data_IF_718125496380
#
_entry.id   IF_718125496380
#
_cell.length_a   1.000
_cell.length_b   1.000
_cell.length_c   1.000
_cell.angle_alpha   90.00
_cell.angle_beta   90.00
_cell.angle_gamma   90.00
#
_symmetry.space_group_name_H-M   'P 1'
#
loop_
_entity.id
_entity.type
_entity.pdbx_description
1 polymer ?
#
# COMPACT_ATOMS: atom_id res chain seq x y z
N UNK A 1 18.03 -26.84 -13.94
CA UNK A 1 18.36 -26.05 -15.59
C UNK A 1 19.20 -24.91 -15.28
N UNK A 2 20.18 -24.59 -14.91
CA UNK A 2 21.15 -23.40 -15.40
C UNK A 2 22.50 -24.15 -16.25
N UNK A 3 22.63 -23.60 -16.96
CA UNK A 3 23.40 -23.86 -18.38
C UNK A 3 25.12 -24.35 -17.95
N UNK A 4 25.56 -24.72 -17.41
CA UNK A 4 26.86 -25.13 -16.42
C UNK A 4 27.86 -24.97 -18.03
N UNK A 5 27.44 -25.06 -18.96
CA UNK A 5 27.99 -24.82 -20.78
C UNK A 5 28.80 -23.40 -20.35
N UNK A 6 28.24 -22.22 -19.85
CA UNK A 6 28.63 -20.96 -20.05
C UNK A 6 29.67 -20.52 -19.14
N UNK A 7 29.70 -21.12 -18.24
CA UNK A 7 31.12 -21.29 -16.95
C UNK A 7 31.98 -21.60 -17.39
N UNK A 8 32.23 -22.54 -18.09
CA UNK A 8 33.58 -23.49 -18.55
C UNK A 8 34.36 -22.68 -20.01
N UNK A 9 33.06 -22.30 -20.82
CA UNK A 9 34.08 -21.07 -21.74
C UNK A 9 34.98 -19.66 -21.20
N UNK A 10 34.55 -19.51 -20.41
CA UNK A 10 35.36 -18.16 -19.70
C UNK A 10 35.87 -18.81 -18.48
N UNK A 11 35.95 -20.27 -17.99
CA UNK A 11 37.30 -20.35 -17.50
C UNK A 11 38.30 -20.64 -18.11
N UNK A 12 38.01 -21.26 -19.77
CA UNK A 12 39.27 -21.51 -20.54
C UNK A 12 39.66 -20.48 -21.13
N UNK A 13 38.99 -19.32 -21.25
CA UNK A 13 39.44 -17.95 -22.13
C UNK A 13 40.50 -16.86 -21.15
N UNK A 14 40.45 -17.28 -19.79
CA UNK A 14 40.96 -16.60 -18.61
C UNK A 14 42.25 -17.07 -18.85
N UNK A 15 42.44 -18.27 -18.55
CA UNK A 15 43.72 -19.36 -18.45
C UNK A 15 44.63 -19.10 -19.71
N UNK A 16 43.89 -19.24 -21.20
CA UNK A 16 44.33 -18.89 -22.24
C UNK A 16 45.54 -17.78 -22.27
N UNK A 17 44.53 -16.53 -21.87
CA UNK A 17 45.51 -15.44 -21.35
C UNK A 17 46.53 -14.99 -20.91
N UNK A 18 46.64 -16.02 -19.75
CA UNK A 18 47.82 -16.06 -18.32
C UNK A 18 48.59 -16.97 -19.25
N UNK A 19 48.61 -17.34 -20.45
CA UNK A 19 50.19 -18.69 -21.06
C UNK A 19 51.11 -17.89 -21.86
N UNK A 20 50.61 -16.67 -22.46
CA UNK A 20 50.91 -15.89 -23.68
C UNK A 20 51.40 -14.25 -23.38
N UNK A 21 52.69 -14.59 -22.86
CA UNK A 21 53.61 -12.86 -22.78
C UNK A 21 54.29 -12.25 -21.22
N UNK A 22 55.03 -12.50 -20.61
CA UNK A 22 55.19 -12.32 -19.25
C UNK A 22 55.66 -11.28 -18.95
N UNK A 23 55.45 -9.95 -19.81
CA UNK A 23 56.11 -8.77 -19.90
C UNK A 23 54.79 -7.43 -19.77
N UNK A 24 53.67 -8.32 -19.38
CA UNK A 24 52.68 -6.72 -19.60
C UNK A 24 50.98 -7.22 -18.33
N UNK A 25 52.03 -8.04 -17.06
CA UNK A 25 50.96 -8.59 -16.54
C UNK A 25 50.18 -7.87 -15.11
N UNK A 26 50.86 -6.89 -14.37
CA UNK A 26 50.54 -6.07 -13.08
C UNK A 26 49.20 -5.20 -13.95
N UNK A 27 49.27 -4.91 -14.60
CA UNK A 27 48.56 -3.56 -14.85
C UNK A 27 47.50 -4.08 -15.68
N UNK A 28 46.80 -4.83 -16.58
CA UNK A 28 45.89 -5.55 -17.13
C UNK A 28 45.40 -6.48 -15.81
N UNK A 29 45.86 -7.76 -15.32
CA UNK A 29 45.58 -7.82 -14.32
C UNK A 29 44.54 -7.05 -13.29
N UNK A 30 45.51 -5.98 -12.78
CA UNK A 30 44.80 -4.85 -11.72
C UNK A 30 43.65 -4.14 -12.15
N UNK A 31 43.56 -3.72 -13.85
CA UNK A 31 42.56 -3.05 -14.21
C UNK A 31 41.14 -4.31 -14.08
N UNK A 32 41.25 -5.34 -14.46
CA UNK A 32 40.51 -6.28 -14.39
C UNK A 32 39.89 -6.75 -13.54
N UNK A 33 40.78 -6.65 -11.77
CA UNK A 33 40.59 -6.90 -10.68
C UNK A 33 39.63 -5.75 -10.19
N UNK A 34 40.25 -4.65 -10.84
CA UNK A 34 39.37 -3.10 -10.05
C UNK A 34 38.16 -3.10 -10.48
N UNK A 35 37.86 -3.47 -12.37
CA UNK A 35 36.82 -3.43 -12.95
C UNK A 35 35.60 -3.98 -12.13
N UNK A 36 36.50 -5.26 -12.00
CA UNK A 36 35.11 -6.61 -10.94
C UNK A 36 35.07 -6.07 -9.75
N UNK A 37 36.06 -5.36 -9.17
CA UNK A 37 35.61 -4.95 -7.70
C UNK A 37 34.84 -3.88 -7.64
N UNK A 38 34.66 -2.89 -8.52
CA UNK A 38 33.86 -1.88 -8.75
C UNK A 38 32.42 -2.49 -9.35
N UNK A 39 32.66 -3.45 -9.74
CA UNK A 39 31.12 -4.11 -10.45
C UNK A 39 30.58 -4.85 -9.00
N UNK A 40 31.50 -5.07 -8.37
CA UNK A 40 30.75 -5.84 -7.30
C UNK A 40 30.82 -4.85 -6.07
N UNK A 41 31.49 -3.58 -5.73
CA UNK A 41 31.06 -2.58 -5.12
C UNK A 41 29.77 -2.15 -5.24
N UNK A 42 28.78 -2.59 -4.71
CA UNK A 42 27.31 -2.39 -4.45
C UNK A 42 27.38 -1.24 -4.09
N UNK A 43 26.95 0.48 -4.45
CA UNK A 43 26.95 1.59 -4.23
C UNK A 43 25.95 1.77 -3.14
N UNK A 44 26.15 2.37 -2.24
CA UNK A 44 25.35 3.23 -0.97
C UNK A 44 24.34 4.14 -1.87
N UNK A 45 23.10 3.95 -1.21
CA UNK A 45 22.33 5.21 -1.87
C UNK A 45 22.74 6.30 -1.32
N UNK A 46 22.63 6.83 -2.33
CA UNK A 46 22.72 8.69 -2.22
C UNK A 46 21.94 9.32 -1.90
N UNK A 47 22.01 10.82 -1.54
CA UNK A 47 20.55 11.77 -1.87
C UNK A 47 20.20 12.05 -3.31
N UNK A 48 20.64 11.43 -4.81
CA UNK A 48 20.54 11.49 -5.84
C UNK A 48 19.35 10.21 -6.28
N UNK A 49 20.12 9.00 -5.35
CA UNK A 49 19.06 7.71 -5.69
C UNK A 49 17.71 7.66 -5.11
N UNK A 50 18.00 8.53 -3.80
CA UNK A 50 16.50 8.39 -2.68
C UNK A 50 15.60 9.38 -3.42
N UNK A 51 16.09 10.41 -4.53
CA UNK A 51 15.43 11.27 -4.09
C UNK A 51 14.03 10.95 -5.58
N UNK A 52 14.04 9.71 -5.79
CA UNK A 52 12.83 9.06 -6.54
C UNK A 52 11.85 8.75 -5.55
N UNK A 53 11.96 8.64 -4.47
CA UNK A 53 11.03 8.44 -3.68
C UNK A 53 10.33 9.57 -2.95
N UNK A 54 11.06 10.84 -3.02
CA UNK A 54 10.80 12.04 -2.76
C UNK A 54 9.89 12.97 -2.82
N UNK A 55 8.75 13.57 -2.16
CA UNK A 55 7.73 13.88 -1.98
C UNK A 55 7.83 16.03 -1.79
N UNK A 56 8.31 15.68 -0.88
CA UNK A 56 8.71 16.87 -0.38
C UNK A 56 10.64 17.23 -0.34
N UNK A 57 11.15 18.61 -0.30
CA UNK A 57 12.45 18.87 -0.58
C UNK A 57 13.27 18.25 1.06
N UNK A 58 14.43 17.64 0.72
CA UNK A 58 14.91 17.33 2.15
C UNK A 58 14.47 15.72 2.57
N UNK A 59 13.53 14.87 2.32
CA UNK A 59 13.19 13.45 2.90
C UNK A 59 14.22 12.59 2.72
N UNK A 60 14.81 12.67 1.33
CA UNK A 60 16.55 11.92 1.36
C UNK A 60 16.60 11.75 2.42
N UNK A 61 17.41 13.03 2.44
CA UNK A 61 18.29 13.57 3.77
C UNK A 61 17.85 13.24 5.12
N UNK A 62 16.33 13.58 5.58
CA UNK A 62 15.72 12.77 6.68
C UNK A 62 16.21 11.56 6.73
N UNK A 63 15.87 10.65 6.18
CA UNK A 63 16.00 9.66 5.85
C UNK A 63 17.15 8.73 5.82
N UNK A 64 18.00 9.19 5.67
CA UNK A 64 19.77 9.06 5.90
C UNK A 64 20.06 8.75 7.17
N UNK A 65 19.67 10.56 7.75
CA UNK A 65 20.11 10.64 9.24
C UNK A 65 19.77 9.55 10.21
N UNK A 66 18.25 9.03 9.74
CA UNK A 66 17.86 7.89 10.70
C UNK A 66 17.79 6.53 10.54
N UNK A 67 18.06 6.15 9.17
CA UNK A 67 18.95 4.92 9.39
C UNK A 67 20.55 4.78 8.47
N UNK A 68 21.19 5.25 8.14
CA UNK A 68 22.56 5.63 8.00
C UNK A 68 23.24 5.97 6.76
N UNK A 69 24.53 6.84 6.90
CA UNK A 69 24.87 7.47 5.56
C UNK A 69 24.82 6.59 4.33
N UNK A 70 25.68 5.22 5.38
CA UNK A 70 26.08 3.82 4.06
C UNK A 70 24.96 2.86 3.83
N UNK A 71 23.96 3.61 4.14
CA UNK A 71 22.90 2.71 3.73
C UNK A 71 22.39 2.59 2.52
N UNK A 72 21.95 1.24 2.27
CA UNK A 72 21.85 0.29 1.14
C UNK A 72 20.37 -0.44 0.90
N UNK A 73 19.45 -0.30 0.10
CA UNK A 73 18.53 -1.14 -0.03
C UNK A 73 18.60 -2.76 0.17
N UNK A 74 17.62 -3.54 1.17
CA UNK A 74 17.64 -4.68 0.92
C UNK A 74 17.29 -4.92 -0.60
N UNK A 75 18.23 -6.28 -1.17
CA UNK A 75 18.34 -6.78 -2.35
C UNK A 75 16.97 -7.87 -2.76
N UNK A 76 16.65 -8.32 -1.99
CA UNK A 76 14.98 -8.90 -1.72
C UNK A 76 13.38 -7.60 -1.67
N UNK A 77 13.98 -6.79 -1.19
CA UNK A 77 12.57 -5.47 -0.82
C UNK A 77 12.37 -5.23 -2.06
N UNK A 78 10.99 -5.35 -2.88
CA UNK A 78 10.32 -5.11 -3.66
C UNK A 78 10.51 -3.39 -3.39
N UNK A 79 10.18 -3.01 -5.14
CA UNK A 79 10.15 -1.21 -4.59
C UNK A 79 9.07 -0.88 -4.30
N UNK A 80 7.93 -1.39 -4.53
CA UNK A 80 6.88 -0.68 -3.41
C UNK A 80 6.73 -0.74 -2.14
N UNK A 81 7.38 -1.44 -1.79
CA UNK A 81 8.17 -1.84 -0.28
C UNK A 81 9.05 -0.72 0.37
N UNK A 82 10.16 -0.39 -0.54
CA UNK A 82 11.05 0.32 -0.34
C UNK A 82 10.55 1.70 -0.08
N UNK A 83 9.28 2.06 -1.14
CA UNK A 83 8.79 3.49 -1.12
C UNK A 83 7.87 3.17 -0.06
N UNK A 84 7.26 2.25 0.61
CA UNK A 84 6.39 2.46 1.69
C UNK A 84 7.16 2.80 3.27
N UNK A 85 8.62 2.03 3.24
CA UNK A 85 9.25 2.33 3.86
C UNK A 85 9.99 3.47 3.93
N UNK A 86 10.33 4.20 2.84
CA UNK A 86 10.85 5.58 3.10
C UNK A 86 10.09 6.70 3.35
N UNK A 87 8.30 6.36 3.01
CA UNK A 87 7.40 7.54 3.21
C UNK A 87 7.40 7.48 4.80
N UNK A 88 7.13 6.01 5.40
CA UNK A 88 7.72 5.73 6.83
C UNK A 88 8.36 6.32 7.67
N UNK A 89 9.54 5.90 7.39
CA UNK A 89 10.72 6.64 7.97
C UNK A 89 10.70 7.98 7.75
N UNK A 90 10.19 9.01 7.28
CA UNK A 90 10.55 10.40 6.93
C UNK A 90 8.86 11.23 6.91
N UNK A 91 8.17 10.24 7.56
CA UNK A 91 7.10 11.44 7.88
C UNK A 91 7.12 11.80 9.48
N UNK A 92 6.50 13.06 9.75
CA UNK A 92 6.28 14.09 10.23
C UNK A 92 5.30 13.71 11.53
N UNK A 93 4.22 13.30 10.53
CA UNK A 93 2.73 13.19 11.43
C UNK A 93 2.54 11.92 12.58
N UNK A 94 3.83 11.05 12.23
CA UNK A 94 3.97 9.67 13.02
C UNK A 94 5.32 9.61 13.41
N UNK A 95 6.12 10.12 13.91
CA UNK A 95 7.53 9.78 14.00
C UNK A 95 7.55 8.86 14.85
N UNK A 96 7.08 8.46 16.09
CA UNK A 96 7.46 7.21 16.93
C UNK A 96 7.06 5.59 16.00
N UNK A 97 5.67 5.67 15.55
CA UNK A 97 5.04 4.37 15.21
C UNK A 97 5.49 3.99 13.81
N UNK A 98 5.58 5.42 12.53
CA UNK A 98 5.81 5.39 11.38
C UNK A 98 7.46 4.93 11.19
N UNK A 99 7.96 5.31 12.05
CA UNK A 99 9.57 5.58 12.08
C UNK A 99 9.76 3.72 12.25
N UNK A 100 9.09 3.56 13.52
CA UNK A 100 8.90 2.00 13.64
C UNK A 100 8.89 0.87 13.01
N UNK A 101 7.84 0.77 12.32
CA UNK A 101 7.22 0.11 10.99
C UNK A 101 8.72 0.47 10.01
N UNK A 102 9.25 1.46 9.22
CA UNK A 102 9.74 1.18 8.54
C UNK A 102 11.20 0.69 9.08
N UNK A 103 11.28 0.79 10.41
CA UNK A 103 12.64 0.25 10.72
C UNK A 103 12.63 -1.24 10.93
N UNK A 104 11.51 -1.61 10.79
CA UNK A 104 11.13 -3.39 11.11
C UNK A 104 11.40 -3.99 9.32
N UNK A 105 10.81 -3.21 8.75
CA UNK A 105 10.50 -3.29 7.25
C UNK A 105 12.24 -3.86 6.99
N UNK A 106 13.22 -2.63 7.41
CA UNK A 106 14.21 -3.06 6.76
C UNK A 106 14.82 -3.87 7.96
N UNK A 107 14.66 -4.04 9.14
CA UNK A 107 15.27 -5.30 9.44
C UNK A 107 14.82 -6.43 9.23
N UNK A 108 13.59 -7.15 9.06
CA UNK A 108 13.11 -8.06 8.10
C UNK A 108 13.94 -8.68 7.01
N UNK A 109 14.10 -7.81 5.49
CA UNK A 109 14.28 -7.73 4.55
C UNK A 109 16.26 -7.64 4.32
N UNK A 110 16.89 -7.30 5.37
CA UNK A 110 18.02 -7.92 5.77
C UNK A 110 18.74 -9.11 5.95
N UNK A 111 17.59 -9.29 7.16
CA UNK A 111 17.74 -10.94 7.72
C UNK A 111 17.47 -11.90 6.53
N UNK A 112 16.11 -11.50 6.01
CA UNK A 112 15.67 -12.68 4.58
C UNK A 112 16.80 -12.82 3.92
N UNK A 113 17.79 -11.33 3.18
CA UNK A 113 18.75 -11.50 2.47
C UNK A 113 20.03 -12.34 3.08
N UNK A 114 20.48 -12.05 4.09
CA UNK A 114 21.20 -13.03 4.86
C UNK A 114 20.77 -14.75 5.43
N UNK A 115 19.49 -14.80 4.89
CA UNK A 115 18.96 -16.50 4.67
C UNK A 115 18.72 -16.87 6.70
N UNK A 116 18.45 -16.00 7.24
CA UNK A 116 18.69 -16.55 8.76
C UNK A 116 17.12 -16.58 9.01
N UNK A 117 16.20 -16.68 7.99
CA UNK A 117 14.77 -17.62 8.20
C UNK A 117 14.58 -18.01 7.20
N UNK A 118 15.94 -19.25 6.89
CA UNK A 118 16.17 -20.56 5.81
C UNK A 118 15.35 -21.61 6.58
N UNK A 119 15.01 -21.72 8.18
CA UNK A 119 14.55 -22.87 8.48
C UNK A 119 12.98 -22.33 8.40
N UNK A 120 12.31 -21.52 8.17
CA UNK A 120 11.17 -20.46 8.39
C UNK A 120 10.26 -20.81 7.02
N UNK A 121 10.77 -21.26 5.96
CA UNK A 121 10.51 -21.02 4.62
C UNK A 121 9.14 -20.59 4.49
N UNK A 122 8.20 -21.44 4.77
CA UNK A 122 6.73 -20.92 4.39
C UNK A 122 5.88 -20.78 5.47
N UNK A 123 6.53 -19.79 6.38
CA UNK A 123 6.14 -19.43 7.94
C UNK A 123 5.95 -17.49 7.48
N UNK A 124 5.47 -16.91 8.19
CA UNK A 124 4.95 -15.56 8.34
C UNK A 124 5.92 -15.08 10.07
N UNK A 125 7.04 -13.82 9.81
CA UNK A 125 7.66 -13.47 10.52
C UNK A 125 6.97 -12.15 11.07
N UNK A 126 6.77 -12.52 12.56
CA UNK A 126 6.38 -10.86 13.61
C UNK A 126 8.23 -10.12 13.39
N UNK A 127 8.27 -9.08 13.20
CA UNK A 127 9.24 -8.06 13.44
C UNK A 127 8.70 -7.31 14.42
N UNK A 128 9.52 -6.76 15.53
CA UNK A 128 9.31 -5.70 16.27
C UNK A 128 10.85 -4.98 17.05
N UNK A 129 10.74 -3.87 17.19
CA UNK A 129 12.40 -3.10 17.70
C UNK A 129 13.56 -4.14 17.00
N UNK A 130 13.27 -4.18 15.48
CA UNK A 130 14.32 -4.68 14.96
C UNK A 130 14.61 -6.37 15.25
N UNK A 131 13.71 -6.67 15.33
CA UNK A 131 14.18 -8.34 16.14
C UNK A 131 12.76 -9.15 15.52
N UNK A 132 13.01 -10.43 15.12
CA UNK A 132 12.16 -11.32 15.01
C UNK A 132 11.43 -12.06 16.50
N UNK A 133 10.45 -11.74 16.27
CA UNK A 133 9.80 -12.37 17.54
C UNK A 133 8.82 -12.91 17.81
N UNK A 134 8.53 -13.48 16.58
CA UNK A 134 7.47 -14.66 16.46
C UNK A 134 7.15 -15.27 15.02
N UNK A 135 7.35 -16.18 14.76
CA UNK A 135 7.33 -16.95 13.32
C UNK A 135 5.80 -18.15 13.34
N UNK A 136 5.13 -18.36 12.36
CA UNK A 136 3.62 -18.84 11.97
C UNK A 136 3.31 -18.51 11.06
N UNK A 137 1.59 -18.52 11.05
CA UNK A 137 0.88 -18.09 10.41
C UNK A 137 0.49 -16.70 9.89
N UNK A 138 0.18 -16.43 9.07
CA UNK A 138 -0.92 -15.02 9.01
C UNK A 138 -1.44 -14.62 10.18
N UNK A 139 -1.36 -13.25 10.92
CA UNK A 139 -2.72 -12.95 11.76
C UNK A 139 -3.91 -12.67 10.59
N UNK A 140 -5.16 -13.39 11.33
CA UNK A 140 -6.16 -12.36 10.67
C UNK A 140 -6.47 -10.78 11.41
N UNK A 141 -7.47 -9.88 11.26
CA UNK A 141 -7.30 -8.60 11.50
C UNK A 141 -7.47 -8.56 12.74
N UNK A 142 -7.88 -9.44 13.64
CA UNK A 142 -8.45 -9.45 15.28
C UNK A 142 -7.04 -9.49 15.55
N UNK A 143 -6.71 -11.03 15.26
CA UNK A 143 -5.03 -11.13 16.05
C UNK A 143 -3.98 -9.89 15.57
N UNK A 144 -4.01 -9.54 14.22
CA UNK A 144 -3.20 -8.22 13.74
C UNK A 144 -3.40 -7.04 14.63
N UNK A 145 -4.60 -6.70 15.06
CA UNK A 145 -4.89 -5.41 16.12
C UNK A 145 -4.93 -5.83 17.33
N UNK A 146 -4.58 -7.08 17.79
CA UNK A 146 -4.52 -7.38 19.32
C UNK A 146 -2.49 -6.94 19.31
N UNK A 147 -2.09 -7.57 18.12
CA UNK A 147 -0.53 -7.28 17.90
C UNK A 147 0.17 -5.97 17.98
N UNK A 148 -0.55 -5.16 17.05
CA UNK A 148 -0.19 -3.66 17.05
C UNK A 148 -0.91 -2.85 18.37
N UNK A 149 -1.62 -3.26 19.14
CA UNK A 149 -1.55 -2.42 20.32
C UNK A 149 -1.02 -2.65 21.72
N UNK A 150 -0.44 -4.10 21.80
CA UNK A 150 0.87 -4.63 22.71
C UNK A 150 2.25 -4.45 21.83
N UNK A 151 2.58 -4.49 20.65
CA UNK A 151 3.56 -3.59 19.58
C UNK A 151 3.30 -3.13 18.85
N UNK A 152 3.20 -1.73 18.99
CA UNK A 152 2.89 -0.65 18.51
C UNK A 152 4.35 -1.03 17.80
N UNK A 153 3.78 -0.79 15.69
CA UNK A 153 4.39 -0.78 14.43
C UNK A 153 5.48 -2.03 14.44
N UNK A 154 4.80 -3.09 14.92
CA UNK A 154 5.35 -4.23 14.81
C UNK A 154 4.59 -4.66 13.08
N UNK A 155 5.64 -5.46 12.69
CA UNK A 155 5.17 -5.90 10.95
C UNK A 155 5.21 -7.44 10.96
N UNK A 156 4.61 -7.90 9.99
CA UNK A 156 4.13 -10.13 9.57
C UNK A 156 4.55 -9.45 8.47
N UNK A 157 5.32 -10.40 8.07
CA UNK A 157 5.73 -10.37 6.42
C UNK A 157 6.12 -12.02 6.35
N UNK A 158 5.89 -12.49 5.07
CA UNK A 158 5.79 -14.11 4.56
C UNK A 158 7.57 -14.07 4.59
N UNK A 159 7.99 -15.20 4.59
CA UNK A 159 9.30 -15.55 4.36
C UNK A 159 9.55 -15.94 2.89
N UNK A 160 8.31 -16.30 2.29
CA UNK A 160 8.20 -16.89 0.76
C UNK A 160 7.48 -15.22 0.42
N UNK A 161 8.11 -14.56 -0.31
CA UNK A 161 7.86 -13.15 -0.88
C UNK A 161 6.64 -13.61 -2.22
N UNK A 162 6.54 -14.51 -2.48
CA UNK A 162 5.54 -14.88 -3.70
C UNK A 162 4.07 -14.48 -2.84
N UNK A 163 3.93 -14.54 -1.36
CA UNK A 163 2.65 -14.74 -0.38
C UNK A 163 2.66 -13.01 -0.03
N UNK A 164 3.25 -12.45 -0.32
CA UNK A 164 2.92 -10.64 0.05
C UNK A 164 1.27 -10.31 -0.14
N UNK A 165 0.75 -9.84 0.32
CA UNK A 165 -0.86 -9.44 0.66
C UNK A 165 -0.84 -8.36 -0.16
N UNK A 166 -2.13 -8.47 -1.24
CA UNK A 166 -2.69 -7.85 -2.36
C UNK A 166 -3.90 -6.96 -2.41
N UNK A 167 -4.40 -5.54 -2.37
CA UNK A 167 -5.85 -5.39 -2.45
C UNK A 167 -6.02 -5.66 -3.75
N UNK A 168 -7.58 -6.46 -3.76
CA UNK A 168 -8.61 -6.38 -4.91
C UNK A 168 -8.43 -5.14 -6.11
N UNK A 169 -7.87 -5.38 -7.39
CA UNK A 169 -7.58 -4.40 -8.00
C UNK A 169 -9.16 -3.29 -7.86
N UNK A 170 -9.06 -1.97 -8.07
CA UNK A 170 -9.56 -1.37 -8.29
C UNK A 170 -10.42 -0.65 -10.22
N UNK A 171 -11.43 -0.78 -10.54
CA UNK A 171 -11.42 -0.21 -11.95
C UNK A 171 -12.79 0.95 -11.74
N UNK A 172 -12.21 2.35 -11.94
CA UNK A 172 -13.19 3.57 -11.87
C UNK A 172 -14.10 3.13 -13.65
N UNK A 173 -15.29 2.98 -12.88
CA UNK A 173 -16.51 2.72 -13.63
C UNK A 173 -16.95 4.25 -13.66
N UNK A 174 -16.36 4.76 -15.11
CA UNK A 174 -16.97 6.28 -15.26
C UNK A 174 -18.37 5.95 -15.67
N UNK A 175 -19.52 6.96 -14.91
CA UNK A 175 -20.97 7.21 -15.40
C UNK A 175 -20.62 8.28 -16.84
N UNK A 176 -20.73 7.57 -18.12
CA UNK A 176 -21.35 8.50 -19.15
C UNK A 176 -22.05 9.88 -18.38
N UNK A 177 -21.58 11.16 -18.44
CA UNK A 177 -22.16 12.23 -17.95
C UNK A 177 -23.18 12.98 -18.87
N UNK A 178 -24.90 12.12 -18.46
CA UNK A 178 -25.57 12.68 -19.32
C UNK A 178 -26.25 13.62 -18.36
N UNK A 179 -25.66 15.03 -18.99
CA UNK A 179 -26.01 16.29 -18.74
C UNK A 179 -25.29 17.69 -17.40
N UNK A 180 -24.16 16.95 -17.56
CA UNK A 180 -22.86 18.07 -16.54
C UNK A 180 -23.28 18.18 -14.97
N UNK A 181 -24.09 16.91 -14.74
CA UNK A 181 -24.91 16.97 -13.07
C UNK A 181 -23.69 16.61 -12.34
N UNK A 182 -23.51 16.60 -10.87
CA UNK A 182 -22.63 16.29 -10.38
C UNK A 182 -23.00 14.88 -9.64
N UNK A 183 -24.56 14.23 -10.21
CA UNK A 183 -24.74 13.15 -9.32
C UNK A 183 -24.76 11.56 -8.83
N UNK A 184 -23.33 11.79 -9.53
CA UNK A 184 -22.30 10.58 -8.98
C UNK A 184 -21.64 10.64 -7.67
N UNK A 185 -21.86 12.14 -7.17
CA UNK A 185 -20.70 12.58 -6.08
C UNK A 185 -21.63 12.40 -5.11
N UNK A 186 -21.03 12.00 -3.87
CA UNK A 186 -21.13 12.07 -2.38
C UNK A 186 -20.45 12.55 -1.71
N UNK A 187 -21.21 13.07 -0.16
CA UNK A 187 -20.42 13.24 1.17
C UNK A 187 -20.10 11.91 1.72
N UNK A 188 -19.12 11.67 2.58
CA UNK A 188 -18.80 10.86 3.26
C UNK A 188 -18.48 11.02 4.64
N UNK A 189 -18.97 10.42 5.58
CA UNK A 189 -18.49 10.39 7.04
C UNK A 189 -17.89 8.92 7.48
N UNK A 190 -16.96 9.34 7.85
CA UNK A 190 -15.98 7.92 8.16
C UNK A 190 -16.27 7.66 10.29
N UNK A 191 -16.50 7.32 10.75
CA UNK A 191 -16.58 7.29 12.15
C UNK A 191 -15.54 6.19 12.71
N UNK A 192 -14.61 6.29 13.62
CA UNK A 192 -13.91 5.17 14.77
C UNK A 192 -14.99 4.76 15.42
N UNK A 193 -15.18 3.25 15.96
CA UNK A 193 -16.21 2.68 16.67
C UNK A 193 -16.33 2.94 17.89
N UNK A 194 -14.70 2.66 18.14
CA UNK A 194 -14.38 2.86 19.69
C UNK A 194 -14.64 4.01 20.82
N UNK A 195 -14.50 5.56 20.02
CA UNK A 195 -14.68 6.52 20.62
C UNK A 195 -15.85 7.97 19.93
N UNK A 196 -16.29 6.95 19.01
CA UNK A 196 -17.14 7.92 18.78
C UNK A 196 -17.21 9.21 17.50
N UNK A 197 -15.48 9.39 17.58
CA UNK A 197 -14.69 10.38 16.23
C UNK A 197 -14.91 10.20 14.98
N UNK A 198 -15.70 11.51 14.44
CA UNK A 198 -16.26 11.15 12.90
C UNK A 198 -15.13 12.46 12.30
N UNK A 199 -15.29 11.76 10.93
CA UNK A 199 -14.60 12.71 9.99
C UNK A 199 -15.59 13.02 8.62
N UNK A 200 -15.68 13.72 8.13
CA UNK A 200 -15.84 14.07 7.05
C UNK A 200 -15.56 14.79 6.07
N UNK A 201 -15.96 13.95 4.99
CA UNK A 201 -15.25 14.50 3.49
C UNK A 201 -16.77 15.07 2.77
N UNK A 202 -16.69 16.22 2.15
CA UNK A 202 -17.27 16.51 1.03
C UNK A 202 -17.33 16.15 0.19
N UNK A 203 -17.99 16.41 -1.02
CA UNK A 203 -18.22 16.00 -2.33
C UNK A 203 -17.01 16.47 -3.28
N UNK A 204 -16.27 17.43 -2.72
CA UNK A 204 -14.99 18.03 -3.83
C UNK A 204 -13.81 18.36 -2.09
N UNK A 205 -12.95 17.21 -1.74
CA UNK A 205 -11.82 17.75 -0.38
C UNK A 205 -10.81 17.84 -0.70
N UNK A 206 -10.51 19.12 -0.19
CA UNK A 206 -9.08 19.73 -0.23
C UNK A 206 -8.00 18.95 0.49
N UNK A 207 -7.53 18.34 0.36
CA UNK A 207 -6.21 17.68 1.67
C UNK A 207 -4.96 19.03 1.36
N UNK A 208 -5.24 19.75 2.32
CA UNK A 208 -4.62 21.15 1.77
C UNK A 208 -3.07 20.83 2.79
N UNK A 209 -2.91 19.78 3.65
CA UNK A 209 -1.80 19.30 4.11
C UNK A 209 -0.56 18.85 3.31
N UNK A 210 -1.40 18.17 2.35
CA UNK A 210 -0.71 17.21 1.19
C UNK A 210 -0.87 17.95 -0.09
N UNK A 211 0.42 19.07 -0.52
CA UNK A 211 0.37 19.11 -2.02
C UNK A 211 -1.30 19.78 -2.35
N UNK A 212 -2.35 19.94 -1.74
CA UNK A 212 -3.62 21.20 -1.86
C UNK A 212 -4.23 19.81 -2.80
N UNK A 213 -4.78 18.71 -2.60
CA UNK A 213 -4.46 17.81 -3.29
C UNK A 213 -6.25 17.45 -3.01
N UNK A 214 -6.89 17.81 -4.63
CA UNK A 214 -8.21 17.95 -4.27
C UNK A 214 -8.66 16.22 -4.94
N UNK A 215 -9.49 15.60 -4.03
CA UNK A 215 -10.38 14.27 -4.19
C UNK A 215 -11.55 14.01 -4.20
N UNK A 216 -12.31 14.08 -5.65
CA UNK A 216 -14.15 14.23 -5.59
C UNK A 216 -14.39 12.71 -4.93
N UNK A 217 -15.20 12.78 -4.20
CA UNK A 217 -15.84 11.51 -3.59
C UNK A 217 -17.01 11.29 -4.12
N UNK A 218 -17.15 9.69 -4.63
CA UNK A 218 -17.67 9.19 -5.35
C UNK A 218 -18.14 7.81 -5.28
N UNK A 219 -19.46 7.45 -5.55
CA UNK A 219 -19.48 5.93 -5.73
C UNK A 219 -19.15 4.88 -6.54
N UNK A 220 -18.31 4.23 -6.67
CA UNK A 220 -17.28 3.30 -7.55
C UNK A 220 -18.02 1.79 -7.46
N UNK A 221 -18.67 1.35 -8.64
CA UNK A 221 -19.26 0.07 -8.24
C UNK A 221 -18.20 -1.27 -8.94
N UNK A 222 -16.96 -0.55 -9.52
CA UNK A 222 -15.83 -1.39 -10.08
C UNK A 222 -14.92 -1.18 -9.00
N UNK A 223 -14.84 -0.19 -7.44
CA UNK A 223 -13.99 -0.35 -6.93
C UNK A 223 -14.32 -1.94 -5.25
N UNK A 224 -14.00 -2.77 -5.53
CA UNK A 224 -14.18 -3.96 -4.31
C UNK A 224 -14.40 -2.96 -2.81
N UNK A 225 -13.43 -2.44 -2.71
CA UNK A 225 -13.20 -1.90 -1.09
C UNK A 225 -13.47 -0.41 -0.89
N UNK A 226 -13.74 0.52 -0.08
CA UNK A 226 -13.79 1.77 -0.12
C UNK A 226 -12.45 2.26 0.14
N UNK A 227 -11.86 2.96 -0.91
CA UNK A 227 -10.77 3.68 -0.62
C UNK A 227 -10.76 5.27 -0.50
N UNK A 228 -10.28 6.13 0.64
CA UNK A 228 -10.46 7.62 1.11
C UNK A 228 -9.03 7.92 0.82
N UNK A 229 -9.13 9.32 1.11
CA UNK A 229 -7.83 9.91 1.38
C UNK A 229 -7.09 9.50 2.79
N UNK A 230 -5.48 9.87 2.56
CA UNK A 230 -4.99 9.45 3.98
C UNK A 230 -5.58 10.34 5.01
N UNK A 231 -5.98 11.57 4.50
CA UNK A 231 -6.89 12.20 5.91
C UNK A 231 -7.11 11.50 6.65
N UNK A 232 -8.37 10.82 6.63
CA UNK A 232 -9.06 9.36 7.37
C UNK A 232 -8.35 8.98 8.29
N UNK A 233 -7.20 8.44 7.65
CA UNK A 233 -5.87 7.62 8.66
C UNK A 233 -5.39 8.28 9.25
N UNK A 234 -5.13 9.66 9.05
CA UNK A 234 -4.35 10.50 10.21
C UNK A 234 -5.00 11.61 10.83
N UNK A 235 -6.76 11.54 10.69
CA UNK A 235 -7.04 12.22 11.79
C UNK A 235 -8.15 11.26 12.56
N UNK A 236 -8.46 9.86 12.39
CA UNK A 236 -8.98 8.70 12.44
C UNK A 236 -8.35 7.93 13.01
N UNK A 237 -6.71 8.01 12.97
CA UNK A 237 -5.79 6.98 13.12
C UNK A 237 -4.46 8.02 13.86
N UNK A 238 -4.36 6.97 14.84
CA UNK A 238 -2.39 7.13 15.21
C UNK A 238 -2.64 5.66 15.24
N UNK A 239 -1.78 4.82 15.54
CA UNK A 239 -1.36 3.37 16.01
C UNK A 239 -2.66 2.08 15.86
N UNK A 240 -3.82 2.80 16.07
CA UNK A 240 -5.03 1.97 16.18
C UNK A 240 -5.70 1.85 15.17
N UNK A 241 -6.00 0.59 14.42
CA UNK A 241 -6.70 -0.22 13.49
C UNK A 241 -6.27 -0.06 11.92
N UNK A 242 -5.33 0.49 12.34
CA UNK A 242 -4.44 0.00 10.87
C UNK A 242 -3.29 -0.94 10.63
N UNK A 243 -3.80 -1.56 9.20
CA UNK A 243 -2.46 -2.64 9.00
C UNK A 243 -0.91 -1.90 8.82
N UNK A 244 -0.04 -2.59 9.37
CA UNK A 244 1.49 -2.15 8.43
C UNK A 244 1.74 -2.63 7.46
N UNK A 245 0.99 -3.32 6.66
CA UNK A 245 0.94 -4.33 5.58
C UNK A 245 1.43 -2.78 4.57
N UNK A 246 2.14 -2.36 3.73
CA UNK A 246 2.39 -2.00 2.42
C UNK A 246 1.30 -2.71 1.43
N UNK A 247 0.35 -1.76 0.62
CA UNK A 247 -0.16 -3.07 -0.42
C UNK A 247 0.00 -2.04 -1.26
N UNK A 248 0.34 -2.14 -3.08
CA UNK A 248 0.71 -1.48 -4.25
C UNK A 248 -1.09 -1.66 -5.06
N UNK A 249 -1.64 -0.48 -5.20
CA UNK A 249 -2.75 0.00 -6.10
C UNK A 249 -2.77 -0.82 -7.08
N UNK A 250 -3.48 -2.12 -7.33
CA UNK A 250 -3.87 -2.34 -8.76
C UNK A 250 -4.89 -1.98 -9.81
N UNK A 251 -4.99 -1.84 -10.39
CA UNK A 251 -5.52 -0.95 -10.85
C UNK A 251 -5.79 0.50 -11.45
N UNK A 252 -6.98 1.41 -10.61
CA UNK A 252 -7.35 2.62 -10.60
C UNK A 252 -5.95 3.18 -9.47
N UNK A 253 -5.63 4.12 -9.60
CA UNK A 253 -4.75 4.46 -8.75
C UNK A 253 -2.93 4.32 -8.33
N UNK A 254 -2.82 3.17 -9.77
CA UNK A 254 -1.55 2.32 -9.87
C UNK A 254 -0.34 3.60 -10.30
N UNK A 255 0.59 3.53 -9.51
CA UNK A 255 1.00 2.45 -8.36
C UNK A 255 1.18 3.12 -6.79
N UNK A 256 -0.16 3.61 -6.53
CA UNK A 256 0.13 4.41 -5.53
C UNK A 256 -0.01 3.59 -4.51
N UNK A 257 0.77 3.74 -3.33
CA UNK A 257 0.83 2.53 -1.81
C UNK A 257 -0.92 3.03 -1.59
N UNK A 258 -0.94 1.94 -0.84
CA UNK A 258 -2.57 2.07 0.07
C UNK A 258 -1.84 1.49 1.24
N UNK A 259 -2.72 2.06 2.62
CA UNK A 259 -3.41 1.64 3.60
C UNK A 259 -4.48 0.78 4.31
N UNK A 260 -4.71 -0.69 4.58
CA UNK A 260 -5.80 -1.28 4.99
C UNK A 260 -5.74 -0.99 6.43
N UNK A 261 -7.14 -0.83 6.55
CA UNK A 261 -7.62 -0.80 8.24
C UNK A 261 -7.58 -2.81 8.78
N UNK A 262 -7.04 -3.32 9.55
CA UNK A 262 -7.12 -4.10 10.32
C UNK A 262 -8.49 -4.10 11.40
N UNK A 263 -9.01 -2.78 11.71
CA UNK A 263 -10.46 -2.80 12.22
C UNK A 263 -11.73 -2.18 11.27
N UNK A 264 -13.15 -2.25 11.89
CA UNK A 264 -14.05 -2.12 11.61
C UNK A 264 -14.39 -0.85 11.69
N UNK A 265 -14.60 -0.12 10.46
CA UNK A 265 -15.14 1.35 10.91
C UNK A 265 -15.96 1.60 10.49
N UNK A 266 -17.34 2.84 10.65
CA UNK A 266 -18.74 2.84 10.55
C UNK A 266 -18.28 3.96 9.19
N UNK A 267 -18.93 3.56 8.28
CA UNK A 267 -19.13 4.44 7.03
C UNK A 267 -20.58 5.32 6.71
N UNK A 268 -20.94 6.18 6.63
CA UNK A 268 -22.44 6.46 5.91
C UNK A 268 -21.64 7.61 4.78
N UNK A 269 -22.71 7.24 3.55
CA UNK A 269 -22.51 8.25 2.54
C UNK A 269 -23.74 9.58 2.27
N UNK A 270 -23.98 10.65 1.89
CA UNK A 270 -25.12 11.26 1.85
C UNK A 270 -24.78 12.25 1.21
N UNK A 271 -25.94 13.47 0.88
CA UNK A 271 -26.07 14.83 0.22
C UNK A 271 -25.85 15.86 1.47
N UNK A 272 -26.12 17.19 0.99
CA UNK A 272 -26.53 18.36 1.76
C UNK A 272 -27.76 18.46 3.17
N UNK A 273 -28.71 17.02 2.91
CA UNK A 273 -29.66 17.04 3.45
C UNK A 273 -29.88 15.95 4.59
N UNK A 274 -29.41 14.95 3.96
CA UNK A 274 -29.80 13.56 4.15
C UNK A 274 -28.63 12.63 4.33
N UNK A 275 -28.58 11.53 4.99
CA UNK A 275 -27.35 10.78 5.33
C UNK A 275 -28.41 9.30 5.08
N UNK A 276 -26.80 8.83 4.91
CA UNK A 276 -27.44 6.85 4.94
C UNK A 276 -27.21 6.88 6.64
N UNK A 277 -27.68 5.57 6.72
CA UNK A 277 -27.45 5.03 8.16
C UNK A 277 -26.10 4.35 7.84
N UNK A 278 -24.94 4.04 9.21
CA UNK A 278 -24.17 3.36 9.44
C UNK A 278 -24.01 2.10 8.65
N UNK A 279 -22.72 2.03 8.26
CA UNK A 279 -22.24 0.35 7.98
C UNK A 279 -20.90 0.31 8.42
N UNK A 280 -20.81 -1.04 8.13
CA UNK A 280 -19.44 -1.10 9.02
C UNK A 280 -18.24 -1.57 7.31
N UNK A 281 -17.09 -1.18 7.35
CA UNK A 281 -16.14 -1.71 6.26
C UNK A 281 -14.66 -1.69 6.89
N UNK A 282 -13.89 -2.41 6.30
CA UNK A 282 -13.17 -2.04 6.45
C UNK A 282 -11.88 -1.37 5.56
N UNK A 283 -12.25 -0.22 5.83
CA UNK A 283 -11.82 0.96 4.47
C UNK A 283 -10.21 0.58 4.23
N UNK A 284 -9.77 1.20 3.43
CA UNK A 284 -8.89 1.68 2.65
C UNK A 284 -8.11 2.92 2.51
N UNK A 285 -6.66 3.66 2.85
CA UNK A 285 -6.56 4.55 2.79
C UNK A 285 -5.41 4.90 1.23
N UNK A 286 -5.87 5.46 0.55
CA UNK A 286 -4.25 5.99 -0.01
C UNK A 286 -3.13 6.99 0.40
N UNK A 287 -1.83 6.32 0.16
CA UNK A 287 -0.76 7.50 0.34
C UNK A 287 -1.19 9.14 1.06
N UNK A 288 -0.11 9.15 1.61
CA UNK A 288 -0.31 10.44 2.36
C UNK A 288 -0.13 11.46 0.78
N UNK A 289 0.74 11.33 -0.01
CA UNK A 289 1.12 11.96 -1.55
C UNK A 289 1.29 11.37 -2.68
N UNK A 290 0.34 11.30 -2.96
CA UNK A 290 -0.27 10.39 -4.60
C UNK A 290 -0.56 11.33 -5.17
N UNK A 291 0.23 10.99 -6.05
CA UNK A 291 0.44 11.47 -7.94
C UNK A 291 -0.94 11.40 -8.32
N UNK A 292 -1.07 12.39 -9.65
CA UNK A 292 -1.96 12.27 -10.37
C UNK A 292 -3.05 11.60 -10.99
N UNK A 293 -2.81 10.42 -11.05
CA UNK A 293 -3.21 9.34 -11.10
C UNK A 293 -4.01 8.73 -9.90
N UNK A 294 -4.30 9.39 -9.07
CA UNK A 294 -5.63 9.21 -7.80
C UNK A 294 -5.69 11.23 -7.63
N UNK A 295 -7.63 10.79 -8.18
CA UNK A 295 -8.26 11.79 -8.10
C UNK A 295 -9.51 11.90 -7.48
N UNK A 296 -9.91 10.39 -7.06
CA UNK A 296 -11.63 9.99 -6.48
C UNK A 296 -10.79 9.52 -4.90
N UNK A 297 -11.48 9.90 -4.20
CA UNK A 297 -12.22 9.09 -2.92
C UNK A 297 -13.71 8.12 -3.23
N UNK A 298 -13.14 6.76 -3.41
CA UNK A 298 -14.20 5.66 -3.90
C UNK A 298 -14.66 5.18 -2.92
N UNK A 299 -16.23 5.19 -2.82
CA UNK A 299 -17.03 4.48 -1.43
C UNK A 299 -16.95 2.80 -2.84
N UNK A 300 -16.91 2.17 -2.25
CA UNK A 300 -16.62 0.23 -3.04
C UNK A 300 -17.92 -0.33 -2.70
N UNK A 301 -18.01 -1.59 -3.70
CA UNK A 301 -19.09 -2.51 -2.72
C UNK A 301 -19.12 -2.66 -1.62
N UNK A 302 -18.09 -2.83 -0.92
CA UNK A 302 -17.52 -3.01 0.53
C UNK A 302 -19.49 -2.31 1.34
N UNK A 303 -19.34 -0.94 0.76
CA UNK A 303 -20.14 -0.22 1.64
C UNK A 303 -21.74 -0.20 0.74
N UNK A 304 -21.20 -0.57 -0.35
CA UNK A 304 -22.89 -0.20 -0.68
C UNK A 304 -23.60 -1.38 -1.22
N UNK A 305 -22.92 -2.89 -1.16
CA UNK A 305 -23.92 -3.25 -0.61
C UNK A 305 -24.77 -4.25 0.11
N UNK A 306 -23.52 -3.64 1.32
CA UNK A 306 -24.60 -3.39 2.82
C UNK A 306 -25.84 -2.53 2.67
N UNK A 307 -26.16 -1.13 2.07
CA UNK A 307 -27.32 0.01 1.67
C UNK A 307 -28.04 -0.74 1.05
N UNK A 308 -27.37 -1.30 -0.14
CA UNK A 308 -28.51 -2.08 -1.19
C UNK A 308 -29.37 -3.24 -0.51
N UNK A 309 -28.61 -4.39 0.30
CA UNK A 309 -29.19 -5.23 1.12
C UNK A 309 -30.28 -5.61 1.88
N UNK A 310 -29.99 -4.63 2.59
CA UNK A 310 -31.07 -3.37 3.45
C UNK A 310 -32.44 -3.13 3.14
N UNK A 311 -31.94 -2.69 2.01
CA UNK A 311 -33.73 -2.16 1.13
C UNK A 311 -34.46 -2.93 0.30
N UNK A 312 -33.68 -4.42 -0.12
CA UNK A 312 -34.47 -5.95 -0.42
C UNK A 312 -34.67 -6.41 0.52
N UNK A 313 -34.49 -6.54 1.76
CA UNK A 313 -34.98 -6.72 3.00
C UNK A 313 -35.90 -6.52 3.45
N UNK A 314 -36.16 -5.18 3.17
CA UNK A 314 -37.57 -4.30 3.52
C UNK A 314 -38.63 -4.87 2.82
N UNK A 315 -38.39 -5.95 1.44
CA UNK A 315 -39.17 -5.70 0.35
C UNK A 315 -38.81 -7.26 -0.05
N UNK A 316 -40.31 -8.30 -0.13
CA UNK A 316 -40.18 -9.64 -0.27
C UNK A 316 -40.42 -9.54 -2.02
N UNK A 317 -39.51 -9.66 -2.87
CA UNK A 317 -39.88 -9.85 -4.09
C UNK A 317 -39.15 -10.94 -4.98
N UNK A 318 -40.12 -11.61 -5.25
CA UNK A 318 -39.42 -13.08 -6.41
C UNK A 318 -38.91 -12.56 -7.17
N UNK A 319 -37.63 -13.08 -7.97
CA UNK A 319 -37.01 -12.45 -8.98
C UNK A 319 -37.29 -13.40 -10.16
N UNK A 320 -37.59 -12.60 -11.27
CA UNK A 320 -37.39 -13.30 -12.56
C UNK A 320 -37.04 -12.47 -12.72
N UNK A 321 -35.87 -12.31 -14.85
CA UNK A 321 -35.14 -11.54 -15.37
C UNK A 321 -35.81 -10.42 -15.53
N UNK A 322 -34.54 -9.14 -15.87
CA UNK A 322 -34.39 -7.88 -16.66
C UNK A 322 -34.59 -6.55 -15.82
N UNK A 323 -33.09 -6.24 -16.21
CA UNK A 323 -32.95 -4.35 -16.07
C UNK A 323 -33.67 -3.86 -14.89
N UNK A 324 -33.03 -3.47 -14.02
CA UNK A 324 -33.65 -3.10 -12.64
C UNK A 324 -33.21 -1.72 -13.32
N UNK A 325 -34.35 -0.68 -13.87
CA UNK A 325 -34.64 0.60 -13.21
C UNK A 325 -35.15 0.44 -11.63
N UNK A 326 -34.27 0.48 -11.23
CA UNK A 326 -35.05 1.27 -9.67
C UNK A 326 -35.28 2.66 -9.02
N UNK A 327 -36.93 2.54 -9.32
CA UNK A 327 -37.50 3.61 -8.97
C UNK A 327 -37.87 3.62 -7.51
N UNK A 328 -36.59 4.68 -6.63
CA UNK A 328 -36.31 4.93 -5.04
C UNK A 328 -37.64 5.35 -4.96
N UNK A 329 -38.72 5.58 -4.97
CA UNK A 329 -40.06 5.72 -4.31
C UNK A 329 -40.25 5.46 -2.72
N UNK A 330 -39.48 6.01 -1.89
CA UNK A 330 -39.99 6.44 -0.28
C UNK A 330 -38.06 6.73 0.73
N UNK A 331 -37.03 6.21 -0.16
CA UNK A 331 -36.19 7.49 0.28
C UNK A 331 -35.91 8.53 -1.28
N UNK A 332 -35.97 9.72 -0.98
CA UNK A 332 -35.32 11.14 -2.34
C UNK A 332 -33.77 11.13 -2.30
N UNK A 333 -32.99 9.82 -2.54
CA UNK A 333 -32.14 9.60 -2.93
C UNK A 333 -32.06 8.92 -4.31
N UNK A 334 -31.75 9.37 -5.32
CA UNK A 334 -31.90 8.70 -6.72
C UNK A 334 -30.46 8.68 -7.39
N UNK A 335 -29.63 6.70 -6.90
CA UNK A 335 -28.40 6.68 -6.94
C UNK A 335 -28.40 5.44 -7.68
N UNK A 336 -28.41 5.58 -9.34
CA UNK A 336 -28.21 4.50 -10.11
C UNK A 336 -27.57 4.06 -9.59
N UNK A 337 -27.53 2.86 -8.90
CA UNK A 337 -26.15 1.26 -8.97
C UNK A 337 -26.40 0.40 -9.77
N UNK A 338 -25.65 0.59 -11.30
CA UNK A 338 -26.00 -0.43 -12.44
C UNK A 338 -24.89 -1.43 -12.10
N UNK A 339 -25.55 -2.89 -11.61
CA UNK A 339 -24.39 -4.15 -11.41
C UNK A 339 -24.32 -4.49 -12.76
N UNK A 340 -23.20 -4.32 -13.60
CA UNK A 340 -23.02 -5.25 -14.71
C UNK A 340 -22.21 -6.76 -14.14
N UNK A 341 -23.18 -7.48 -14.22
CA UNK A 341 -22.51 -9.15 -13.87
C UNK A 341 -22.13 -9.14 -15.41
N UNK A 342 -20.63 -10.01 -15.56
CA UNK A 342 -20.54 -10.69 -16.89
C UNK A 342 -20.43 -12.18 -16.76
#
# INVERSE_FOLDING_TARGET
>A
MLNVTNVIKNSYLVTTICALSPILIPSVGLFILVKVMKTFQKEHETLETLSVYEKRPGQAQRFLARVNKNFRWPTSMPEYIRRGTFMDITDNDDEEFGLEVGLNYLFFYNALDNGEFAEHKNEWVTVHKQRAVQYGQMYDDDSLSYILEVMPGAVQLPVDQTKLPRNPPAKMVTVQRVNNGNDYKVRVRVRRPSDGSIVLLPYDFYDVQYNNKLYSCVVDTGAPQTILPYYIRRTLGGKWGWSTHYKIAEGYGAPAVQYSACRMFDVSIGDNNNWTKWVQAKITVWENEPGDQVEYALVGNDVTDQLAYIQYMSREIHLNSWILEMNLDLLHFRILVVKLTY
#
